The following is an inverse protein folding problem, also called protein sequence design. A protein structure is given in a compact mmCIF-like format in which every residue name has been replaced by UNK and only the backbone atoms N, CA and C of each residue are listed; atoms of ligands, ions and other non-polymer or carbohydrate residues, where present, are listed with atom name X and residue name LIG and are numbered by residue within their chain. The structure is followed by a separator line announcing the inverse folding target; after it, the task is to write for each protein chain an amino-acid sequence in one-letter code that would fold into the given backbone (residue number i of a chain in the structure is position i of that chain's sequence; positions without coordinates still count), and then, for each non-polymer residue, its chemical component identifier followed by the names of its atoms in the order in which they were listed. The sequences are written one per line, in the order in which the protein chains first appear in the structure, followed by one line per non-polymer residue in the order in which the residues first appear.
data_IF_381620579427
#
_entry.id   IF_381620579427
#
_cell.length_a   1.000
_cell.length_b   1.000
_cell.length_c   1.000
_cell.angle_alpha   90.00
_cell.angle_beta   90.00
_cell.angle_gamma   90.00
#
_symmetry.space_group_name_H-M   'P 1'
#
loop_
_entity.id
_entity.type
_entity.pdbx_description
1 polymer ?
#
# COMPACT_ATOMS: atom_id res chain seq x y z
N UNK A 1 -1.16 -0.31 -8.17
CA UNK A 1 0.45 -0.66 -8.25
C UNK A 1 0.82 -0.74 -6.46
N UNK A 2 0.34 0.77 -5.72
CA UNK A 2 0.78 1.24 -4.22
C UNK A 2 0.61 -0.15 -3.49
N UNK A 3 -0.60 -0.35 -4.01
CA UNK A 3 -1.47 -1.37 -2.50
C UNK A 3 -0.73 -2.99 -2.85
N UNK A 4 -0.73 -3.04 -4.33
CA UNK A 4 0.22 -4.28 -4.49
C UNK A 4 2.04 -4.26 -4.17
N UNK A 5 2.10 -3.79 -3.74
CA UNK A 5 3.54 -3.07 -3.36
C UNK A 5 3.02 -3.03 -1.65
N UNK A 6 2.29 -2.85 -1.35
CA UNK A 6 1.90 -3.15 0.01
C UNK A 6 1.60 -4.49 0.82
N UNK A 7 1.46 -5.30 -0.02
CA UNK A 7 1.37 -6.49 -0.06
C UNK A 7 2.81 -7.64 0.13
N UNK A 8 3.69 -7.21 -0.25
CA UNK A 8 4.97 -7.69 -0.60
C UNK A 8 6.22 -6.92 0.37
N UNK A 9 5.86 -5.64 0.77
CA UNK A 9 6.64 -4.83 1.42
C UNK A 9 6.76 -4.96 2.76
N UNK A 10 8.33 -5.32 3.48
CA UNK A 10 8.28 -5.13 5.12
C UNK A 10 8.34 -3.91 5.27
N UNK A 11 7.75 -3.26 5.27
CA UNK A 11 7.57 -1.42 5.38
C UNK A 11 7.85 -1.15 6.97
N UNK A 12 9.17 -1.12 7.01
CA UNK A 12 10.07 -0.61 8.42
C UNK A 12 8.82 0.58 9.48
N UNK A 13 8.66 1.70 8.49
CA UNK A 13 7.25 2.57 9.05
C UNK A 13 6.16 2.32 9.41
N UNK A 14 5.81 1.30 9.22
CA UNK A 14 4.15 0.41 9.59
C UNK A 14 5.05 -0.19 11.09
N UNK A 15 5.71 -1.00 10.92
CA UNK A 15 6.49 -1.87 12.02
C UNK A 15 6.91 -0.94 13.44
N UNK A 16 7.66 0.23 12.87
CA UNK A 16 7.95 0.98 14.18
C UNK A 16 6.80 2.28 14.80
N UNK A 17 6.00 1.81 13.99
CA UNK A 17 4.68 2.58 14.56
C UNK A 17 3.59 2.03 15.54
N UNK A 18 3.28 0.66 14.60
CA UNK A 18 2.58 -0.31 15.19
C UNK A 18 2.44 -1.61 15.17
N UNK A 19 3.91 -1.82 15.43
CA UNK A 19 4.13 -3.58 15.48
C UNK A 19 4.28 -4.02 14.11
N UNK A 20 4.45 -5.58 14.49
CA UNK A 20 4.51 -6.70 13.13
C UNK A 20 2.98 -6.79 13.53
N UNK A 21 1.94 -7.05 14.20
CA UNK A 21 0.56 -6.58 13.87
C UNK A 21 -0.08 -5.47 13.00
N UNK A 22 0.87 -4.69 12.83
CA UNK A 22 0.32 -3.82 11.81
C UNK A 22 0.83 -4.15 10.35
N UNK A 23 1.77 -4.34 10.57
CA UNK A 23 2.37 -4.74 9.08
C UNK A 23 1.78 -5.46 8.35
N UNK A 24 1.30 -6.97 9.33
CA UNK A 24 -0.08 -8.19 8.99
C UNK A 24 -1.22 -7.31 8.49
N UNK A 25 -1.42 -6.75 9.43
CA UNK A 25 -3.14 -6.13 8.99
C UNK A 25 -3.00 -5.13 7.60
N UNK A 26 -1.92 -4.15 7.00
CA UNK A 26 -1.68 -4.08 5.79
C UNK A 26 -0.90 -5.23 4.89
N UNK A 27 -0.46 -6.24 5.16
CA UNK A 27 -0.50 -7.25 3.80
C UNK A 27 -2.26 -7.51 3.61
N UNK A 28 -2.64 -7.92 5.02
CA UNK A 28 -4.13 -8.58 4.55
C UNK A 28 -5.24 -7.86 4.03
N UNK A 29 -5.50 -6.25 4.67
CA UNK A 29 -6.31 -6.05 4.18
C UNK A 29 -5.96 -5.21 2.78
N UNK A 30 -4.81 -5.08 2.32
CA UNK A 30 -3.80 -4.59 0.76
C UNK A 30 -4.71 -6.04 -0.06
N UNK A 31 -4.20 -7.70 -0.04
CA UNK A 31 -4.12 -8.54 -0.38
C UNK A 31 -6.13 -8.55 -0.91
N UNK A 32 -6.54 -8.57 0.43
CA UNK A 32 -8.05 -8.73 0.05
C UNK A 32 -8.28 -7.55 -0.88
N UNK A 33 -8.32 -6.42 -0.62
CA UNK A 33 -8.66 -5.49 -1.92
C UNK A 33 -8.27 -5.61 -3.06
N UNK A 34 -6.91 -6.36 -3.47
CA UNK A 34 -6.69 -7.36 -4.46
C UNK A 34 -7.39 -8.15 -5.25
N UNK A 35 -7.43 -9.28 -4.55
CA UNK A 35 -8.75 -10.17 -4.39
C UNK A 35 -9.68 -10.39 -4.86
N UNK A 36 -10.37 -8.98 -4.35
CA UNK A 36 -11.61 -8.70 -4.30
C UNK A 36 -11.93 -7.85 -6.14
N UNK A 37 -10.83 -8.00 -7.08
CA UNK A 37 -10.80 -6.63 -7.90
C UNK A 37 -10.02 -5.61 -8.05
N UNK A 38 -9.48 -5.36 -7.18
CA UNK A 38 -8.79 -4.26 -7.23
C UNK A 38 -9.36 -2.68 -7.64
N UNK A 39 -8.80 -2.04 -8.50
CA UNK A 39 -9.46 -0.98 -9.12
C UNK A 39 -10.96 -1.51 -9.98
N UNK A 40 -10.50 -2.58 -9.99
CA UNK A 40 -11.87 -2.91 -11.49
C UNK A 40 -12.87 -3.06 -10.04
N UNK A 41 -13.53 -3.18 -9.03
CA UNK A 41 -14.43 -3.27 -8.05
C UNK A 41 -15.42 -2.32 -8.63
N UNK A 42 -16.42 -2.48 -8.19
CA UNK A 42 -17.24 -1.34 -8.31
C UNK A 42 -17.33 -0.64 -6.74
N UNK A 43 -17.04 1.20 -6.97
CA UNK A 43 -17.05 1.50 -5.57
C UNK A 43 -15.34 1.64 -5.33
N UNK A 44 -14.45 1.09 -6.39
CA UNK A 44 -13.03 1.05 -5.34
C UNK A 44 -12.53 2.30 -5.08
N UNK A 45 -12.72 3.39 -5.61
CA UNK A 45 -12.25 4.49 -4.54
C UNK A 45 -12.80 4.64 -3.38
N UNK A 46 -14.05 4.39 -3.01
CA UNK A 46 -14.72 4.76 -1.94
C UNK A 46 -14.07 3.76 -1.00
N UNK A 47 -14.24 1.79 -1.44
CA UNK A 47 -13.20 1.08 -0.26
C UNK A 47 -11.85 1.13 -0.18
N UNK A 48 -11.54 2.24 -1.22
CA UNK A 48 -9.76 2.33 -1.13
C UNK A 48 -9.86 4.05 0.02
N UNK A 49 -10.80 4.49 -0.11
CA UNK A 49 -10.87 5.53 1.15
C UNK A 49 -11.28 5.00 2.44
N UNK A 50 -12.01 4.26 2.62
CA UNK A 50 -12.66 3.51 3.69
C UNK A 50 -11.14 2.37 4.48
N UNK A 51 -9.77 2.04 3.85
CA UNK A 51 -8.75 1.95 3.78
C UNK A 51 -8.47 2.47 4.46
N UNK A 52 -7.80 3.70 3.76
CA UNK A 52 -7.07 4.73 4.20
C UNK A 52 -8.01 5.50 5.36
N UNK A 53 -9.06 5.33 6.16
CA UNK A 53 -9.60 5.50 7.27
C UNK A 53 -9.24 4.68 8.12
N UNK A 54 -8.99 3.51 7.76
CA UNK A 54 -8.86 2.78 8.39
C UNK A 54 -7.05 2.70 9.21
N UNK A 55 -6.37 2.84 7.77
CA UNK A 55 -5.16 3.33 8.10
C UNK A 55 -4.97 4.49 9.16
N UNK A 56 -5.68 5.65 9.15
CA UNK A 56 -5.39 7.05 10.13
C UNK A 56 -5.72 6.61 11.52
N UNK A 57 -6.95 6.25 11.46
CA UNK A 57 -7.54 5.06 12.42
C UNK A 57 -6.85 4.58 13.76
N UNK A 58 -5.63 3.57 13.03
CA UNK A 58 -4.70 2.76 13.32
C UNK A 58 -3.16 3.65 13.68
N UNK A 59 -3.00 4.86 13.04
CA UNK A 59 -2.40 5.57 12.96
C UNK A 59 -1.08 4.38 12.06
N UNK A 60 -1.50 3.71 11.59
CA UNK A 60 -0.67 3.40 10.36
C UNK A 60 -0.31 4.11 9.47
N UNK A 61 1.19 4.40 9.13
CA UNK A 61 1.20 4.56 7.31
C UNK A 61 2.40 3.96 6.25
N UNK A 62 2.17 3.28 5.53
CA UNK A 62 2.90 2.16 5.12
C UNK A 62 4.02 3.52 4.13
N UNK A 63 5.00 4.52 4.39
CA UNK A 63 5.98 5.16 3.83
C UNK A 63 6.55 4.58 3.26
N UNK A 64 7.53 3.55 3.71
CA UNK A 64 8.13 2.76 2.73
C UNK A 64 7.75 2.07 1.47
N UNK A 65 6.76 1.87 1.59
CA UNK A 65 5.66 1.22 0.09
C UNK A 65 5.47 2.33 -0.91
N UNK A 66 5.04 3.51 -0.06
CA UNK A 66 5.13 4.62 -0.78
C UNK A 66 6.24 5.19 -1.61
N UNK A 67 7.32 5.01 -0.86
CA UNK A 67 9.21 5.65 -1.13
C UNK A 67 9.25 4.73 -2.17
N UNK A 68 9.12 2.97 -2.28
CA UNK A 68 9.39 1.75 -3.33
C UNK A 68 8.86 2.45 -4.73
N UNK A 69 7.16 2.92 -4.53
CA UNK A 69 6.63 3.36 -5.53
C UNK A 69 6.95 4.68 -6.51
N UNK A 70 7.71 5.84 -5.42
CA UNK A 70 8.25 6.49 -5.96
C UNK A 70 9.75 6.17 -6.31
N UNK A 71 10.35 5.47 -6.06
CA UNK A 71 11.67 4.79 -7.17
C UNK A 71 11.61 4.15 -7.72
N UNK A 72 10.45 3.18 -8.21
CA UNK A 72 10.26 2.17 -9.06
C UNK A 72 9.49 3.29 -10.35
N UNK A 73 9.13 4.33 -10.02
CA UNK A 73 8.20 5.09 -11.01
C UNK A 73 9.64 6.11 -11.65
N UNK A 74 10.30 6.54 -11.12
CA UNK A 74 11.51 7.81 -11.21
C UNK A 74 12.62 6.23 -12.44
N UNK A 75 13.03 5.23 -11.56
CA UNK A 75 13.21 4.12 -12.83
C UNK A 75 12.95 4.28 -13.66
N UNK A 76 11.43 3.28 -14.11
CA UNK A 76 10.60 3.56 -15.30
C UNK A 76 10.90 4.88 -16.02
N UNK A 77 10.45 5.70 -15.90
CA UNK A 77 11.14 7.45 -16.04
C UNK A 77 12.43 7.38 -17.31
N UNK A 78 13.43 6.91 -16.57
CA UNK A 78 14.62 6.97 -16.75
C UNK A 78 14.98 5.93 -17.93
N UNK A 79 14.68 4.65 -17.64
CA UNK A 79 14.81 3.31 -18.75
C UNK A 79 13.67 4.07 -20.25
N UNK A 80 12.98 4.89 -20.24
CA UNK A 80 12.14 5.70 -21.09
C UNK A 80 13.09 6.23 -21.75
N UNK A 81 14.20 7.03 -21.21
CA UNK A 81 15.08 8.36 -21.94
C UNK A 81 16.41 7.61 -22.54
N UNK A 82 16.38 6.66 -22.78
CA UNK A 82 17.23 5.42 -23.58
C UNK A 82 17.14 5.01 -24.74
#
# INVERSE_FOLDING_TARGET
MLISIMTKSEDTNVVTRGGLESLQYVIEISTSFLEAGGMCQNKAKEKLEHINDLFVQRNISPGGSADLLAVSIFLALLSRKI
#
